data_IF_144074256512
#
_entry.id   IF_144074256512
#
_cell.length_a   1.000
_cell.length_b   1.000
_cell.length_c   1.000
_cell.angle_alpha   90.00
_cell.angle_beta   90.00
_cell.angle_gamma   90.00
#
_symmetry.space_group_name_H-M   'P 1'
#
loop_
_entity.id
_entity.type
_entity.pdbx_description
1 polymer ?
#
# COMPACT_ATOMS: atom_id res chain seq x y z
N UNK A 1 -19.81 14.45 22.84
CA UNK A 1 -20.07 15.24 21.36
C UNK A 1 -20.94 14.23 20.55
N UNK A 2 -21.94 14.73 19.65
CA UNK A 2 -22.65 13.87 18.76
C UNK A 2 -21.58 13.17 18.03
N UNK A 3 -21.57 11.99 17.59
CA UNK A 3 -21.15 11.05 16.54
C UNK A 3 -20.46 11.69 15.38
N UNK A 4 -21.18 12.95 14.60
CA UNK A 4 -21.32 13.08 13.85
C UNK A 4 -19.78 14.05 13.36
N UNK A 5 -19.82 15.06 14.48
CA UNK A 5 -18.53 15.65 14.55
C UNK A 5 -16.90 15.19 14.83
N UNK A 6 -17.25 13.28 15.67
CA UNK A 6 -16.34 13.27 15.72
C UNK A 6 -15.77 12.27 14.53
N UNK A 7 -16.53 11.79 13.62
CA UNK A 7 -16.31 11.32 12.46
C UNK A 7 -15.83 12.64 11.53
N UNK A 8 -16.40 13.82 11.94
CA UNK A 8 -16.00 15.12 10.92
C UNK A 8 -13.95 15.60 11.20
N UNK A 9 -14.04 15.61 12.21
CA UNK A 9 -12.82 15.93 12.84
C UNK A 9 -11.85 14.78 12.37
N UNK A 10 -12.21 13.87 12.96
CA UNK A 10 -11.23 12.33 12.50
C UNK A 10 -11.37 12.64 11.13
N UNK A 11 -11.93 12.61 10.09
CA UNK A 11 -12.12 12.13 8.59
C UNK A 11 -11.04 13.69 8.12
N UNK A 12 -11.61 15.02 8.57
CA UNK A 12 -11.05 16.11 8.22
C UNK A 12 -9.94 16.06 8.71
N UNK A 13 -9.52 15.52 10.12
CA UNK A 13 -7.87 16.11 10.35
C UNK A 13 -7.22 14.93 9.28
N UNK A 14 -7.29 13.69 9.55
CA UNK A 14 -6.61 12.58 8.42
C UNK A 14 -6.62 13.62 7.32
N UNK A 15 -7.44 13.98 6.28
CA UNK A 15 -7.42 14.54 4.82
C UNK A 15 -6.14 16.21 5.06
N UNK A 16 -6.03 16.68 6.17
CA UNK A 16 -5.41 17.64 5.98
C UNK A 16 -3.87 17.35 6.75
N UNK A 17 -3.56 16.19 7.26
CA UNK A 17 -2.53 15.84 7.65
C UNK A 17 -2.22 14.45 6.01
N UNK A 18 -2.93 13.96 5.47
CA UNK A 18 -2.34 13.52 4.15
C UNK A 18 -1.72 14.70 3.21
N UNK A 19 -2.47 16.08 3.35
CA UNK A 19 -1.57 16.85 2.52
C UNK A 19 -0.67 17.53 2.90
N UNK A 20 -0.01 17.13 3.90
CA UNK A 20 1.19 17.89 4.80
C UNK A 20 2.51 16.89 3.98
N UNK A 21 1.46 16.01 3.64
CA UNK A 21 3.01 15.22 3.34
C UNK A 21 3.96 13.98 4.52
N UNK A 22 3.33 14.41 5.86
CA UNK A 22 3.85 13.84 6.76
C UNK A 22 3.96 12.19 6.08
N UNK A 23 5.01 11.07 6.96
CA UNK A 23 5.27 10.05 6.57
C UNK A 23 3.47 9.07 7.38
N UNK A 24 2.57 8.83 6.66
CA UNK A 24 1.89 8.07 7.48
C UNK A 24 1.12 7.67 8.39
N UNK A 25 2.57 6.98 8.84
CA UNK A 25 2.74 6.24 9.96
C UNK A 25 2.56 7.17 11.15
N UNK A 26 3.81 8.30 11.29
CA UNK A 26 3.53 9.32 12.16
C UNK A 26 2.09 10.38 12.27
N UNK A 27 1.93 10.70 10.84
CA UNK A 27 0.45 10.90 10.71
C UNK A 27 -0.69 11.03 11.33
N UNK A 28 -0.38 9.89 10.66
CA UNK A 28 -2.13 8.80 11.35
C UNK A 28 -1.93 8.03 12.45
N UNK A 29 -1.09 8.15 12.73
CA UNK A 29 -0.47 7.38 13.78
C UNK A 29 -0.70 8.65 15.51
N UNK A 30 -0.21 9.52 15.09
CA UNK A 30 -0.17 10.85 16.03
C UNK A 30 -1.66 11.50 16.11
N UNK A 31 -2.27 11.34 15.25
CA UNK A 31 -3.97 11.96 14.82
C UNK A 31 -4.49 11.19 15.80
N UNK A 32 -4.91 9.60 15.52
CA UNK A 32 -5.51 8.49 16.79
C UNK A 32 -5.25 8.64 17.45
N UNK A 33 -3.91 8.82 18.24
CA UNK A 33 -3.46 9.13 19.65
C UNK A 33 -3.81 10.03 20.46
N UNK A 34 -3.37 11.46 19.93
CA UNK A 34 -4.42 12.85 20.23
C UNK A 34 -5.84 12.75 20.10
N UNK A 35 -6.89 12.43 19.14
CA UNK A 35 -8.45 11.98 19.48
C UNK A 35 -8.46 11.13 20.13
N UNK A 36 -7.83 9.85 20.10
CA UNK A 36 -8.05 8.71 21.33
C UNK A 36 -7.73 9.38 22.57
N UNK A 37 -7.07 9.89 23.14
CA UNK A 37 -6.32 10.29 24.58
C UNK A 37 -7.47 11.83 24.61
N UNK A 38 -8.04 12.28 23.81
CA UNK A 38 -9.45 13.31 23.74
C UNK A 38 -10.81 12.62 24.72
N UNK A 39 -11.37 12.38 23.39
CA UNK A 39 -11.88 11.22 23.80
C UNK A 39 -12.37 10.58 24.91
N UNK A 40 -11.31 9.32 25.02
CA UNK A 40 -11.27 8.38 26.28
C UNK A 40 -10.28 8.60 27.05
N UNK A 41 -9.39 9.53 27.42
CA UNK A 41 -8.41 9.90 28.43
C UNK A 41 -7.60 9.13 28.39
N UNK A 42 -6.83 9.20 29.21
CA UNK A 42 -5.08 8.61 29.45
C UNK A 42 -4.93 6.84 29.25
N UNK A 43 -6.02 6.51 29.65
CA UNK A 43 -6.06 4.96 29.43
C UNK A 43 -6.09 4.74 27.55
N UNK A 44 -6.14 5.17 26.61
CA UNK A 44 -6.54 5.35 25.47
C UNK A 44 -5.05 4.69 24.91
N UNK A 45 -4.52 5.72 25.55
CA UNK A 45 -2.77 5.49 25.16
C UNK A 45 -2.41 3.91 25.11
N UNK A 46 -3.02 3.43 26.63
CA UNK A 46 -2.27 1.88 26.59
C UNK A 46 -2.84 1.06 25.27
N UNK A 47 -3.92 1.20 25.23
CA UNK A 47 -5.15 0.47 24.43
C UNK A 47 -3.72 0.59 22.98
N UNK A 48 -3.74 2.07 22.45
CA UNK A 48 -2.82 2.02 21.29
C UNK A 48 -1.51 1.50 21.02
N UNK A 49 -0.76 1.32 22.50
CA UNK A 49 0.47 0.52 23.01
C UNK A 49 0.15 -0.77 22.78
N UNK A 50 -1.00 -0.87 23.12
CA UNK A 50 -0.79 -2.90 23.12
C UNK A 50 -1.50 -3.11 21.68
N UNK A 51 -2.25 -2.31 21.12
CA UNK A 51 -2.71 -2.56 19.42
C UNK A 51 -1.13 -2.41 18.67
N UNK A 52 -0.27 -1.65 18.61
CA UNK A 52 1.11 -1.07 18.13
C UNK A 52 2.26 -2.85 18.41
N UNK A 53 2.06 -3.23 19.81
CA UNK A 53 2.69 -4.36 19.70
C UNK A 53 2.35 -5.48 19.34
N UNK A 54 1.08 -5.67 19.02
CA UNK A 54 -0.22 -6.53 18.20
C UNK A 54 0.27 -6.80 17.04
N UNK A 55 0.77 -5.48 16.36
CA UNK A 55 1.23 -5.47 15.02
C UNK A 55 2.66 -5.96 15.04
N UNK A 56 3.21 -5.44 15.78
CA UNK A 56 4.54 -6.09 15.83
C UNK A 56 4.72 -7.59 15.63
N UNK A 57 3.87 -8.18 16.47
CA UNK A 57 4.34 -10.01 16.37
C UNK A 57 3.28 -10.53 15.55
N UNK A 58 2.80 -9.44 14.24
CA UNK A 58 2.14 -10.47 13.26
C UNK A 58 2.94 -10.50 12.27
N UNK A 59 2.47 -12.48 11.65
CA UNK A 59 3.13 -12.93 11.00
C UNK A 59 3.67 -12.54 9.50
N UNK A 60 2.77 -11.54 9.05
CA UNK A 60 3.18 -10.69 8.00
C UNK A 60 4.79 -10.14 7.72
N UNK A 61 4.81 -9.65 8.57
CA UNK A 61 6.41 -9.21 8.70
C UNK A 61 7.22 -10.28 8.86
N UNK A 62 7.52 -11.65 8.52
CA UNK A 62 8.18 -12.66 8.13
C UNK A 62 8.21 -12.77 7.16
N UNK A 63 6.43 -12.60 6.18
CA UNK A 63 6.64 -13.02 5.13
C UNK A 63 6.82 -11.75 4.34
N UNK A 64 6.77 -10.90 4.44
CA UNK A 64 7.45 -9.74 3.72
C UNK A 64 8.94 -9.69 2.98
N UNK A 65 9.60 -10.67 3.30
CA UNK A 65 10.95 -11.05 2.69
C UNK A 65 10.67 -12.24 1.31
N UNK A 66 9.69 -12.95 1.97
CA UNK A 66 9.18 -13.81 0.99
C UNK A 66 8.61 -13.74 -0.42
N UNK A 67 7.54 -12.60 0.30
CA UNK A 67 7.09 -11.81 -0.92
C UNK A 67 7.67 -11.31 -1.94
N UNK A 68 8.76 -10.14 -0.82
CA UNK A 68 9.67 -9.84 -1.93
C UNK A 68 10.62 -10.28 -3.05
N UNK A 69 11.02 -11.88 -2.39
CA UNK A 69 12.09 -12.50 -3.07
C UNK A 69 10.45 -13.37 -3.96
N UNK A 70 9.73 -13.50 -4.00
CA UNK A 70 9.12 -14.30 -4.92
C UNK A 70 8.90 -13.02 -5.91
N UNK A 71 8.48 -12.04 -5.58
CA UNK A 71 8.32 -10.76 -7.16
C UNK A 71 9.59 -10.54 -7.37
N UNK A 72 11.09 -10.59 -6.87
CA UNK A 72 12.43 -10.38 -7.74
C UNK A 72 12.50 -11.81 -8.29
N UNK A 73 12.09 -13.06 -7.83
CA UNK A 73 12.08 -14.55 -9.29
C UNK A 73 11.17 -14.46 -10.20
N UNK A 74 9.89 -13.46 -10.20
CA UNK A 74 9.09 -13.63 -11.41
C UNK A 74 10.10 -12.56 -12.51
N UNK A 75 10.59 -11.52 -11.87
CA UNK A 75 11.14 -10.44 -12.51
C UNK A 75 12.57 -10.98 -13.26
N UNK A 76 13.80 -11.95 -12.49
CA UNK A 76 14.25 -12.49 -13.20
C UNK A 76 14.19 -13.51 -13.75
N UNK A 77 13.21 -14.09 -14.20
CA UNK A 77 12.75 -14.68 -14.57
C UNK A 77 12.00 -14.77 -16.13
N UNK A 78 12.14 -13.46 -16.40
CA UNK A 78 11.49 -12.89 -17.85
C UNK A 78 9.68 -12.91 -17.79
N UNK A 79 9.12 -13.58 -16.51
CA UNK A 79 8.11 -13.72 -16.55
C UNK A 79 7.17 -12.28 -16.56
N UNK A 80 7.50 -11.26 -15.52
CA UNK A 80 6.61 -9.77 -16.19
C UNK A 80 7.65 -9.49 -17.35
N UNK A 81 8.25 -9.52 -18.10
CA UNK A 81 8.45 -8.88 -19.50
C UNK A 81 7.54 -9.38 -20.62
N UNK A 82 7.02 -11.03 -20.21
CA UNK A 82 5.79 -11.72 -21.45
C UNK A 82 4.54 -11.48 -20.87
N UNK A 83 4.91 -11.26 -19.85
CA UNK A 83 2.81 -10.76 -19.27
C UNK A 83 2.56 -9.15 -19.76
N UNK A 84 3.65 -8.25 -19.42
CA UNK A 84 3.55 -6.90 -19.84
C UNK A 84 3.24 -7.08 -21.33
N UNK A 85 3.91 -7.56 -22.17
CA UNK A 85 4.21 -7.89 -23.63
C UNK A 85 2.48 -8.60 -24.28
N UNK A 86 2.02 -9.70 -23.12
CA UNK A 86 0.40 -10.00 -23.58
C UNK A 86 -0.33 -8.99 -23.31
N UNK A 87 -0.24 -8.41 -22.19
CA UNK A 87 -1.46 -6.90 -22.04
C UNK A 87 -1.54 -6.16 -22.93
N UNK A 88 0.04 -5.75 -23.28
CA UNK A 88 -0.09 -5.16 -24.53
C UNK A 88 -0.78 -5.35 -25.83
N UNK A 89 -0.56 -6.80 -26.27
CA UNK A 89 -0.96 -7.41 -26.82
C UNK A 89 -3.02 -7.02 -26.54
N UNK A 90 -2.96 -7.15 -25.66
CA UNK A 90 -4.39 -7.45 -25.23
C UNK A 90 -5.33 -5.93 -25.83
N UNK A 91 -4.44 -4.68 -24.90
CA UNK A 91 -4.75 -3.74 -24.97
C UNK A 91 -3.86 -2.57 -25.84
N UNK A 92 -3.69 -3.11 -26.84
CA UNK A 92 -3.08 -2.61 -28.49
C UNK A 92 -4.38 -1.29 -28.82
N UNK A 93 -5.41 -1.86 -28.97
CA UNK A 93 -6.12 -0.32 -29.78
C UNK A 93 -6.31 0.22 -28.82
N UNK A 94 -6.15 0.20 -27.84
CA UNK A 94 -6.96 1.35 -26.51
C UNK A 94 -5.59 2.62 -26.41
N UNK A 95 -5.61 4.24 -26.42
CA UNK A 95 -4.87 5.07 -25.86
C UNK A 95 -4.49 5.02 -25.05
N UNK A 96 -3.15 4.87 -24.64
CA UNK A 96 -2.68 4.74 -23.03
C UNK A 96 -2.45 3.13 -22.62
N UNK A 97 -2.57 2.07 -23.84
CA UNK A 97 -2.36 0.86 -23.14
C UNK A 97 -1.61 0.34 -22.33
N UNK A 98 0.00 1.16 -22.49
CA UNK A 98 0.92 1.47 -21.05
C UNK A 98 0.92 1.56 -20.01
N UNK A 99 -0.42 2.30 -19.59
CA UNK A 99 -0.74 2.53 -18.38
C UNK A 99 -1.78 1.38 -17.86
N UNK A 100 -2.93 1.06 -19.17
CA UNK A 100 -3.63 0.09 -18.49
C UNK A 100 -3.38 -1.63 -19.12
N UNK A 101 -1.88 -1.62 -19.32
CA UNK A 101 -1.46 -3.16 -19.34
C UNK A 101 -0.57 -3.01 -17.56
N UNK A 102 0.00 -2.28 -17.60
CA UNK A 102 0.54 -1.64 -15.76
C UNK A 102 -0.32 -2.29 -14.49
N UNK A 103 -1.92 -1.72 -15.00
CA UNK A 103 -2.78 -2.13 -14.31
C UNK A 103 -3.08 -3.68 -14.16
N UNK A 104 -2.84 -3.85 -15.23
CA UNK A 104 -3.65 -5.67 -15.93
C UNK A 104 -2.02 -6.29 -14.85
N UNK A 105 -1.29 -6.02 -15.24
CA UNK A 105 0.26 -6.70 -14.29
C UNK A 105 -0.06 -6.52 -12.92
N UNK A 106 -0.20 -5.11 -12.59
CA UNK A 106 -0.54 -5.39 -11.22
C UNK A 106 -1.62 -6.12 -10.37
N UNK A 107 -2.62 -6.74 -11.21
CA UNK A 107 -3.77 -6.98 -10.80
C UNK A 107 -3.40 -8.64 -10.64
N UNK A 108 -2.36 -8.91 -11.85
CA UNK A 108 -1.98 -10.74 -11.19
C UNK A 108 -0.72 -10.54 -10.39
N UNK A 109 0.11 -9.77 -10.11
CA UNK A 109 0.78 -9.84 -9.29
C UNK A 109 0.28 -9.39 -7.79
N UNK A 110 -0.66 -8.81 -7.78
CA UNK A 110 -1.28 -8.66 -6.15
C UNK A 110 -2.17 -9.97 -5.81
N UNK A 111 -2.66 -10.68 -6.66
CA UNK A 111 -3.29 -12.02 -6.71
C UNK A 111 -1.72 -13.09 -5.92
N UNK A 112 -0.82 -12.94 -6.41
CA UNK A 112 0.40 -13.61 -6.03
C UNK A 112 0.70 -13.89 -4.27
N UNK A 113 0.94 -11.95 -4.51
CA UNK A 113 1.95 -11.74 -2.99
C UNK A 113 1.03 -11.37 -2.64
N UNK A 114 -0.14 -11.93 -1.95
CA UNK A 114 -1.22 -12.05 -0.63
C UNK A 114 -1.45 -10.89 0.11
N UNK A 115 -0.79 -10.13 0.16
CA UNK A 115 -0.18 -8.54 1.05
C UNK A 115 -0.38 -7.50 0.37
N UNK A 116 -0.87 -6.39 0.23
CA UNK A 116 -0.58 -5.16 -0.38
C UNK A 116 0.53 -4.51 -0.14
N UNK A 117 1.29 -4.19 0.66
CA UNK A 117 2.58 -3.70 1.05
C UNK A 117 3.90 -4.43 0.42
N UNK A 118 4.00 -5.25 0.52
CA UNK A 118 5.07 -5.95 -0.11
C UNK A 118 4.75 -5.74 -1.57
N UNK A 119 3.79 -6.11 -2.12
CA UNK A 119 2.68 -5.71 -3.81
C UNK A 119 3.40 -4.87 -4.10
N UNK A 120 3.16 -3.95 -3.96
CA UNK A 120 3.09 -2.20 -4.00
C UNK A 120 4.99 -2.03 -4.10
N UNK A 121 5.67 -2.04 -3.21
CA UNK A 121 7.10 -2.13 -3.30
C UNK A 121 7.82 -3.07 -3.97
N UNK A 122 7.14 -4.08 -4.99
CA UNK A 122 8.05 -5.25 -5.71
C UNK A 122 7.52 -4.79 -7.19
N UNK A 123 6.12 -4.37 -6.90
CA UNK A 123 5.60 -3.78 -8.47
C UNK A 123 6.29 -2.25 -8.72
N UNK A 124 6.18 -1.53 -7.64
CA UNK A 124 7.12 -0.10 -8.00
C UNK A 124 8.40 -0.17 -8.46
N UNK A 125 9.93 -1.31 -7.94
CA UNK A 125 10.98 -1.63 -8.50
C UNK A 125 10.65 -2.80 -9.79
N UNK A 126 9.74 -2.78 -10.10
CA UNK A 126 9.58 -3.67 -11.57
C UNK A 126 9.15 -2.90 -12.36
N UNK A 127 7.97 -2.34 -12.17
CA UNK A 127 7.53 -1.24 -13.26
C UNK A 127 7.93 -0.07 -13.54
N UNK A 128 8.87 0.06 -12.94
CA UNK A 128 9.72 1.45 -13.19
C UNK A 128 10.49 1.44 -14.37
N UNK A 129 11.63 0.43 -14.36
CA UNK A 129 12.03 -0.30 -15.38
C UNK A 129 11.51 -0.34 -16.62
N UNK A 130 10.52 -1.29 -16.48
CA UNK A 130 9.68 -2.14 -17.76
C UNK A 130 8.76 -0.86 -18.46
N UNK A 131 8.28 0.26 -17.36
CA UNK A 131 7.56 1.27 -18.13
C UNK A 131 8.44 2.08 -18.93
N UNK A 132 9.79 2.27 -18.85
CA UNK A 132 10.76 3.37 -19.05
C UNK A 132 11.78 2.54 -20.38
N UNK A 133 11.54 1.54 -20.23
CA UNK A 133 11.72 0.59 -21.42
C UNK A 133 11.10 0.77 -22.56
N UNK A 134 9.65 0.80 -22.27
CA UNK A 134 8.61 1.14 -23.35
C UNK A 134 7.48 2.30 -23.23
N UNK A 135 8.34 3.29 -22.86
CA UNK A 135 7.82 4.94 -22.89
C UNK A 135 8.61 5.63 -21.88
#
# INVERSE_FOLDING_TARGET
MSIEWISVIFFGGMLLILVTGLPIAFGLGGLSLALAFWLWGPESVSMALLGAVGIVKYTLLVCVPMFLFMGMMMYYSDIADDLYTAFQYWLAPIPGSLAAATVGVSTVFATIVGSEEPATLTMGSIALPMMRKRG
#
